data_IF_006614461124
#
_entry.id   IF_006614461124
#
_cell.length_a   1.000
_cell.length_b   1.000
_cell.length_c   1.000
_cell.angle_alpha   90.00
_cell.angle_beta   90.00
_cell.angle_gamma   90.00
#
_symmetry.space_group_name_H-M   'P 1'
#
loop_
_entity.id
_entity.type
_entity.pdbx_description
1 polymer ?
#
# COMPACT_ATOMS: atom_id res chain seq x y z
N UNK A 1 39.68 22.33 -3.07
CA UNK A 1 39.56 23.57 -4.34
C UNK A 1 37.94 22.07 -4.49
N UNK A 2 36.79 23.43 -4.41
CA UNK A 2 35.57 23.13 -4.14
C UNK A 2 34.99 23.15 -5.31
N UNK A 3 35.01 22.05 -6.46
CA UNK A 3 34.02 21.85 -7.38
C UNK A 3 32.81 21.98 -7.38
N UNK A 4 32.51 23.23 -8.00
CA UNK A 4 30.73 23.30 -8.00
C UNK A 4 29.87 22.70 -9.50
N UNK A 5 29.23 22.42 -9.14
CA UNK A 5 28.05 21.94 -10.21
C UNK A 5 27.91 22.48 -11.77
N UNK A 6 28.22 23.92 -11.90
CA UNK A 6 28.04 24.39 -12.30
C UNK A 6 29.36 24.66 -14.13
N UNK A 7 30.32 23.49 -12.96
CA UNK A 7 31.55 23.21 -13.95
C UNK A 7 31.24 21.64 -14.58
N UNK A 8 29.50 21.26 -14.42
CA UNK A 8 29.54 20.00 -14.92
C UNK A 8 28.50 20.36 -16.16
N UNK A 9 28.57 20.09 -17.37
CA UNK A 9 27.45 19.86 -17.81
C UNK A 9 26.48 19.35 -18.32
N UNK A 10 24.88 19.69 -18.03
CA UNK A 10 24.21 18.78 -17.87
C UNK A 10 23.85 17.26 -18.68
N UNK A 11 23.33 16.60 -17.73
CA UNK A 11 23.54 15.08 -18.08
C UNK A 11 25.35 14.51 -17.96
N UNK A 12 25.53 15.03 -18.00
CA UNK A 12 27.64 14.20 -18.19
C UNK A 12 27.65 13.61 -16.88
N UNK A 13 27.35 13.47 -15.67
CA UNK A 13 26.94 12.68 -14.98
C UNK A 13 26.02 11.61 -14.96
N UNK A 14 25.99 10.68 -15.47
CA UNK A 14 25.22 9.40 -16.25
C UNK A 14 25.35 8.43 -14.79
N UNK A 15 24.53 7.36 -14.28
CA UNK A 15 24.79 6.35 -13.46
C UNK A 15 26.24 5.64 -13.85
N UNK A 16 26.77 5.27 -15.19
CA UNK A 16 28.04 4.69 -15.09
C UNK A 16 29.56 5.23 -14.70
N UNK A 17 29.15 6.46 -13.97
CA UNK A 17 30.21 7.28 -13.48
C UNK A 17 29.98 7.43 -11.81
N UNK A 18 28.73 6.42 -11.44
CA UNK A 18 28.61 6.31 -9.70
C UNK A 18 29.70 5.40 -9.30
N UNK A 19 30.56 4.93 -8.26
CA UNK A 19 30.69 3.62 -7.95
C UNK A 19 29.70 3.85 -7.14
N UNK A 20 29.43 2.01 -6.64
CA UNK A 20 28.34 1.52 -5.97
C UNK A 20 28.56 1.87 -5.00
N UNK A 21 26.88 1.91 -4.54
CA UNK A 21 27.17 2.74 -3.37
C UNK A 21 26.84 4.39 -2.81
N UNK A 22 27.47 4.78 -3.77
CA UNK A 22 27.45 6.23 -4.30
C UNK A 22 26.50 7.18 -3.61
N UNK A 23 24.88 6.23 -4.19
CA UNK A 23 24.07 7.18 -3.64
C UNK A 23 23.15 6.15 -2.40
N UNK A 24 22.87 6.90 -1.69
CA UNK A 24 22.46 6.50 -0.15
C UNK A 24 21.05 7.22 -0.20
N UNK A 25 20.38 6.81 0.96
CA UNK A 25 18.74 7.47 1.62
C UNK A 25 19.22 8.96 2.24
N UNK A 26 20.31 9.56 2.49
CA UNK A 26 20.87 10.59 2.97
C UNK A 26 20.69 11.46 1.52
N UNK A 27 21.22 11.41 0.48
CA UNK A 27 21.12 12.12 -0.63
C UNK A 27 19.66 12.15 -1.26
N UNK A 28 18.78 11.51 -1.17
CA UNK A 28 17.28 11.61 -1.17
C UNK A 28 16.62 12.71 -0.52
N UNK A 29 16.16 13.30 -1.51
CA UNK A 29 15.17 14.45 -1.16
C UNK A 29 13.99 13.53 -0.74
N UNK A 30 12.84 13.99 0.36
CA UNK A 30 11.59 14.14 0.45
C UNK A 30 10.85 14.01 -1.23
N UNK A 31 9.87 12.94 -1.05
CA UNK A 31 9.18 12.90 -2.81
C UNK A 31 10.11 12.88 -3.87
N UNK A 32 11.53 12.68 -3.74
CA UNK A 32 12.35 12.27 -5.03
C UNK A 32 12.14 11.26 -6.25
N UNK A 33 11.85 10.17 -5.54
CA UNK A 33 11.22 8.60 -5.59
C UNK A 33 9.84 8.61 -5.82
N UNK A 34 9.61 9.11 -7.26
CA UNK A 34 8.21 8.78 -7.84
C UNK A 34 7.73 7.68 -8.19
N UNK A 35 6.56 6.63 -8.61
CA UNK A 35 6.30 5.22 -9.18
C UNK A 35 6.95 5.38 -9.99
N UNK A 36 7.21 6.11 -11.38
CA UNK A 36 8.19 5.87 -11.88
C UNK A 36 9.50 5.83 -12.26
N UNK A 37 10.29 5.73 -11.37
CA UNK A 37 11.18 5.49 -10.96
C UNK A 37 11.30 3.68 -10.29
N UNK A 38 10.08 3.23 -10.06
CA UNK A 38 10.35 2.30 -9.32
C UNK A 38 10.08 0.97 -10.63
N UNK A 39 11.28 0.19 -11.20
CA UNK A 39 11.16 -0.85 -11.82
C UNK A 39 9.73 -2.24 -11.37
N UNK A 40 9.41 -2.56 -12.39
CA UNK A 40 8.77 -3.73 -11.75
C UNK A 40 8.96 -5.14 -11.08
N UNK A 41 7.93 -5.18 -9.95
CA UNK A 41 8.02 -5.91 -8.96
C UNK A 41 9.70 -5.52 -8.47
N UNK A 42 10.03 -4.44 -8.37
CA UNK A 42 11.21 -4.04 -7.30
C UNK A 42 10.72 -4.04 -5.54
N UNK A 43 9.41 -3.52 -5.65
CA UNK A 43 8.63 -3.33 -4.44
C UNK A 43 8.38 -4.97 -3.82
N UNK A 44 8.88 -5.38 -2.67
CA UNK A 44 8.70 -7.12 -2.20
C UNK A 44 7.94 -6.71 -0.93
N UNK A 45 7.41 -7.85 -0.55
CA UNK A 45 6.78 -7.53 1.15
C UNK A 45 8.04 -7.36 2.02
N UNK A 46 9.10 -7.79 2.28
CA UNK A 46 9.87 -6.91 2.50
C UNK A 46 10.25 -5.26 3.05
N UNK A 47 9.36 -4.71 1.74
CA UNK A 47 9.73 -3.16 2.04
C UNK A 47 9.01 -2.65 2.26
N UNK A 48 7.53 -3.33 2.79
CA UNK A 48 5.93 -2.64 3.27
C UNK A 48 6.12 -2.96 4.79
N UNK A 49 6.03 -2.08 5.56
CA UNK A 49 5.78 -2.48 6.85
C UNK A 49 4.55 -2.59 7.21
N UNK A 50 4.32 -3.59 8.17
CA UNK A 50 3.07 -4.18 8.68
C UNK A 50 2.20 -3.34 9.24
N UNK A 51 0.68 -2.86 8.65
CA UNK A 51 -0.28 -1.84 8.67
C UNK A 51 -0.12 -0.72 7.79
N UNK A 52 1.02 -1.08 7.38
CA UNK A 52 1.12 0.68 6.07
C UNK A 52 0.42 0.64 5.02
N UNK A 53 -0.50 -0.46 4.24
CA UNK A 53 -1.48 -0.68 3.86
C UNK A 53 -2.28 -0.52 4.62
N UNK A 54 -3.48 0.86 4.46
CA UNK A 54 -4.64 0.35 5.00
C UNK A 54 -6.22 0.61 3.89
N UNK A 55 -7.07 0.19 4.37
CA UNK A 55 -8.47 0.27 3.16
C UNK A 55 -8.31 1.73 2.16
N UNK A 56 -7.85 2.29 2.62
CA UNK A 56 -7.90 3.82 1.89
C UNK A 56 -6.88 4.00 0.92
N UNK A 57 -6.06 2.74 0.74
CA UNK A 57 -4.76 2.77 -0.51
C UNK A 57 -5.34 1.46 -1.23
N UNK A 58 -6.46 0.89 -1.16
CA UNK A 58 -6.87 0.18 -2.17
C UNK A 58 -8.00 0.51 -3.03
N UNK A 59 -8.15 0.06 -4.14
CA UNK A 59 -9.34 0.22 -5.45
C UNK A 59 -11.00 -0.40 -4.43
N UNK A 60 -11.85 0.71 -4.83
CA UNK A 60 -13.20 0.77 -4.83
C UNK A 60 -13.65 -0.87 -5.21
N UNK A 61 -13.29 -1.70 -6.00
CA UNK A 61 -13.31 -3.27 -6.04
C UNK A 61 -13.06 -4.06 -5.12
N UNK A 62 -12.02 -3.53 -4.48
CA UNK A 62 -11.33 -4.53 -3.22
C UNK A 62 -12.58 -4.52 -1.96
N UNK A 63 -13.77 -3.85 -2.18
CA UNK A 63 -14.62 -3.82 -0.35
C UNK A 63 -15.86 -4.50 -1.18
N UNK A 64 -15.60 -5.41 -2.47
CA UNK A 64 -16.61 -6.08 -2.65
C UNK A 64 -16.65 -7.35 -1.63
N UNK A 65 -17.95 -7.96 -1.37
CA UNK A 65 -17.85 -9.40 -0.53
C UNK A 65 -17.18 -10.42 -1.35
N UNK A 66 -17.17 -10.36 -2.43
CA UNK A 66 -16.39 -11.31 -2.97
C UNK A 66 -15.07 -11.79 -2.58
N UNK A 67 -14.49 -10.90 -2.32
CA UNK A 67 -13.43 -10.61 -1.94
C UNK A 67 -12.57 -10.81 -0.46
N UNK A 68 -13.82 -10.89 0.19
CA UNK A 68 -13.61 -11.07 1.55
C UNK A 68 -13.20 -12.83 1.63
N UNK A 69 -12.31 -12.93 2.46
CA UNK A 69 -12.33 -14.20 2.84
C UNK A 69 -12.98 -15.00 3.83
N UNK A 70 -13.50 -16.36 3.31
CA UNK A 70 -14.47 -16.79 4.39
C UNK A 70 -14.16 -16.57 6.18
N UNK A 71 -15.32 -16.27 6.92
CA UNK A 71 -14.99 -15.84 8.11
C UNK A 71 -13.98 -14.53 8.29
N UNK A 72 -14.03 -13.81 7.45
CA UNK A 72 -13.49 -12.61 7.70
C UNK A 72 -14.42 -11.54 8.42
N UNK A 73 -15.89 -11.51 8.04
CA UNK A 73 -16.64 -10.86 8.75
C UNK A 73 -17.26 -11.26 10.13
N UNK A 74 -16.52 -11.36 11.19
CA UNK A 74 -16.92 -11.95 12.44
C UNK A 74 -17.97 -10.90 13.31
N UNK A 75 -18.97 -11.55 14.25
CA UNK A 75 -19.66 -10.45 14.66
C UNK A 75 -19.09 -9.62 15.62
N UNK A 76 -17.91 -9.34 16.09
CA UNK A 76 -17.24 -8.30 16.76
C UNK A 76 -16.50 -7.65 15.76
N UNK A 77 -16.48 -7.46 14.39
CA UNK A 77 -16.52 -6.18 13.31
C UNK A 77 -17.64 -5.82 12.89
N UNK A 78 -18.95 -6.14 13.68
CA UNK A 78 -20.47 -5.44 13.30
C UNK A 78 -20.68 -4.86 14.38
N UNK A 79 -20.98 -3.32 13.93
CA UNK A 79 -21.29 -2.49 15.15
C UNK A 79 -22.51 -2.96 15.45
N UNK A 80 -23.20 -2.28 16.55
CA UNK A 80 -24.56 -2.40 17.29
C UNK A 80 -25.54 -2.05 16.70
N UNK A 81 -26.59 -2.92 16.24
CA UNK A 81 -27.88 -2.59 15.03
C UNK A 81 -27.28 -2.80 14.02
N UNK A 82 -26.10 -3.11 13.56
CA UNK A 82 -25.90 -3.16 12.16
C UNK A 82 -26.56 -4.07 11.69
N UNK A 83 -26.97 -4.56 11.86
CA UNK A 83 -27.74 -6.01 11.54
C UNK A 83 -29.12 -5.70 11.60
N UNK A 84 -30.19 -5.59 10.88
CA UNK A 84 -32.02 -5.23 11.19
C UNK A 84 -32.72 -6.12 10.38
N UNK A 85 -33.65 -6.41 10.25
CA UNK A 85 -35.08 -7.08 10.12
C UNK A 85 -34.85 -6.96 8.06
N UNK A 86 -34.48 -5.92 7.77
CA UNK A 86 -34.27 -5.96 6.34
C UNK A 86 -33.37 -6.42 5.41
N UNK A 87 -32.18 -6.97 6.16
CA UNK A 87 -30.89 -7.47 6.40
C UNK A 87 -30.97 -9.16 6.37
N UNK A 88 -32.51 -9.35 6.92
CA UNK A 88 -32.33 -10.97 7.18
C UNK A 88 -33.88 -11.62 6.01
N UNK A 89 -33.09 -12.54 5.71
CA UNK A 89 -34.30 -13.39 4.94
C UNK A 89 -35.33 -14.20 5.28
N UNK A 90 -36.59 -13.99 5.56
CA UNK A 90 -37.55 -15.23 6.08
C UNK A 90 -36.80 -16.51 6.70
N UNK A 91 -36.80 -17.33 7.63
CA UNK A 91 -36.58 -18.58 7.94
C UNK A 91 -34.53 -18.60 8.02
N UNK A 92 -34.77 -17.35 7.84
CA UNK A 92 -32.95 -17.26 8.40
C UNK A 92 -32.16 -17.27 9.84
N UNK A 93 -33.11 -17.05 10.59
CA UNK A 93 -32.97 -17.34 12.11
C UNK A 93 -33.41 -18.78 12.39
N UNK A 94 -33.00 -19.66 13.29
CA UNK A 94 -33.45 -20.74 13.76
C UNK A 94 -33.58 -20.67 15.15
N UNK A 95 -34.18 -21.60 15.65
CA UNK A 95 -34.59 -21.52 17.43
C UNK A 95 -33.16 -21.66 17.96
N UNK A 96 -32.15 -22.26 17.51
CA UNK A 96 -31.16 -22.15 18.03
C UNK A 96 -30.43 -21.42 18.02
N UNK A 97 -30.21 -19.87 17.80
CA UNK A 97 -30.22 -18.48 17.73
C UNK A 97 -30.83 -18.05 18.55
N UNK A 98 -31.62 -18.18 19.36
CA UNK A 98 -32.80 -17.03 20.05
C UNK A 98 -32.58 -17.68 21.53
#
# INVERSE_FOLDING_TARGET
EVYTSDLLPDGSLTGAKLAEGAVNGQHLQPDSITGGHLAEQSVEERHVRPGSITLEHLAEEVYTSDLLPDGSLTGAKLAEGAVNGQHLQPDSITGGHL
#
